data_IF_472270673220
#
_entry.id   IF_472270673220
#
_cell.length_a   1.000
_cell.length_b   1.000
_cell.length_c   1.000
_cell.angle_alpha   90.00
_cell.angle_beta   90.00
_cell.angle_gamma   90.00
#
_symmetry.space_group_name_H-M   'P 1'
#
loop_
_entity.id
_entity.type
_entity.pdbx_description
1 polymer ?
#
# COMPACT_ATOMS: atom_id res chain seq x y z
N UNK A 1 -14.77 -22.88 -22.41
CA UNK A 1 -14.38 -21.25 -21.91
C UNK A 1 -12.67 -20.97 -22.32
N UNK A 2 -12.53 -20.06 -22.87
CA UNK A 2 -10.68 -20.55 -23.72
C UNK A 2 -9.98 -19.62 -22.47
N UNK A 3 -10.20 -18.23 -21.54
CA UNK A 3 -9.53 -18.20 -20.47
C UNK A 3 -10.00 -17.30 -19.27
N UNK A 4 -10.05 -17.62 -18.09
CA UNK A 4 -10.63 -16.30 -17.14
C UNK A 4 -9.57 -15.67 -16.58
N UNK A 5 -9.49 -14.42 -16.45
CA UNK A 5 -8.88 -13.22 -15.77
C UNK A 5 -8.82 -13.11 -14.80
N UNK A 6 -8.67 -12.64 -13.28
CA UNK A 6 -8.50 -11.59 -12.54
C UNK A 6 -7.91 -10.70 -12.33
N UNK A 7 -9.05 -9.88 -12.23
CA UNK A 7 -9.17 -8.00 -12.62
C UNK A 7 -9.38 -7.19 -11.13
N UNK A 8 -9.73 -8.17 -10.27
CA UNK A 8 -10.19 -7.80 -8.78
C UNK A 8 -8.62 -7.56 -8.19
N UNK A 9 -8.65 -7.12 -7.30
CA UNK A 9 -7.52 -7.05 -6.91
C UNK A 9 -7.69 -8.44 -5.92
N UNK A 10 -6.66 -9.11 -5.06
CA UNK A 10 -6.79 -10.15 -4.29
C UNK A 10 -6.29 -9.68 -2.62
N UNK A 11 -6.29 -10.99 -1.97
CA UNK A 11 -5.93 -11.19 -0.71
C UNK A 11 -4.82 -11.71 -0.71
N UNK A 12 -3.69 -11.39 -0.76
CA UNK A 12 -2.15 -12.37 -1.14
C UNK A 12 -1.64 -12.59 0.32
N UNK A 13 -2.52 -12.26 1.51
CA UNK A 13 -2.71 -12.75 3.08
C UNK A 13 -3.33 -14.44 3.07
N UNK A 14 -4.31 -14.26 2.44
CA UNK A 14 -4.42 -15.54 2.59
C UNK A 14 -3.95 -16.53 1.26
N UNK A 15 -3.44 -16.33 0.31
CA UNK A 15 -3.20 -16.50 -0.86
C UNK A 15 -1.46 -17.21 -0.52
N UNK A 16 -0.80 -16.72 0.84
CA UNK A 16 0.25 -17.08 1.70
C UNK A 16 -0.11 -18.37 2.10
N UNK A 17 -0.90 -17.66 2.87
CA UNK A 17 -2.11 -19.52 4.18
C UNK A 17 -2.61 -20.68 3.34
N UNK A 18 -2.29 -20.41 2.19
CA UNK A 18 -2.81 -21.68 1.45
C UNK A 18 -1.21 -22.77 1.86
N UNK A 19 -2.09 -23.69 2.17
CA UNK A 19 -1.12 -24.73 2.84
C UNK A 19 -0.47 -25.44 1.29
N UNK A 20 -1.06 -25.87 0.25
CA UNK A 20 -0.95 -26.79 -0.51
C UNK A 20 0.07 -25.52 -1.57
N UNK A 21 -0.29 -24.54 -1.61
CA UNK A 21 0.79 -23.12 -2.50
C UNK A 21 0.34 -23.91 -3.88
N UNK A 22 -0.65 -24.38 -4.14
CA UNK A 22 -0.95 -24.41 -5.43
C UNK A 22 -1.65 -23.08 -6.11
N UNK A 23 -2.70 -22.56 -5.47
CA UNK A 23 -3.77 -21.47 -5.90
C UNK A 23 -2.59 -20.46 -6.46
N UNK A 24 -1.75 -20.33 -6.04
CA UNK A 24 -0.77 -18.98 -6.74
C UNK A 24 -0.18 -19.21 -7.87
N UNK A 25 0.44 -20.78 -7.75
CA UNK A 25 0.75 -21.38 -8.73
C UNK A 25 -0.25 -21.60 -10.04
N UNK A 26 -1.46 -21.58 -9.92
CA UNK A 26 -2.55 -21.91 -10.67
C UNK A 26 -3.10 -20.52 -11.31
N UNK A 27 -3.01 -19.36 -10.45
CA UNK A 27 -2.98 -17.96 -10.01
C UNK A 27 -2.06 -17.48 -11.70
N UNK A 28 -1.24 -17.69 -11.34
CA UNK A 28 -0.19 -16.85 -12.30
C UNK A 28 -0.15 -17.42 -14.18
N UNK A 29 -0.31 -18.96 -13.52
CA UNK A 29 -0.11 -19.92 -14.68
C UNK A 29 -0.80 -19.52 -15.66
N UNK A 30 -2.70 -19.29 -15.09
CA UNK A 30 -3.81 -19.36 -16.01
C UNK A 30 -4.56 -18.22 -15.74
N UNK A 31 -4.27 -17.63 -14.73
CA UNK A 31 -5.41 -16.58 -14.46
C UNK A 31 -4.70 -14.74 -14.45
N UNK A 32 -3.73 -14.41 -14.91
CA UNK A 32 -3.06 -13.29 -14.46
C UNK A 32 -3.47 -13.01 -15.97
N UNK A 33 -3.47 -11.74 -16.29
CA UNK A 33 -3.30 -11.02 -18.00
C UNK A 33 -2.27 -10.24 -18.35
N UNK A 34 -1.16 -10.64 -17.14
CA UNK A 34 0.01 -9.48 -17.53
C UNK A 34 -0.32 -8.89 -16.17
N UNK A 35 -1.01 -8.34 -15.61
CA UNK A 35 -0.78 -7.51 -14.11
C UNK A 35 -1.60 -8.24 -13.16
N UNK A 36 -1.55 -8.13 -11.85
CA UNK A 36 -2.55 -8.36 -11.08
C UNK A 36 -2.17 -7.29 -9.77
N UNK A 37 -3.28 -6.95 -9.37
CA UNK A 37 -3.58 -5.95 -8.67
C UNK A 37 -3.22 -6.81 -6.61
N UNK A 38 -2.69 -5.76 -6.05
CA UNK A 38 -2.76 -5.68 -4.70
C UNK A 38 -3.26 -4.76 -3.94
N UNK A 39 -3.43 -5.10 -2.46
CA UNK A 39 -3.45 -3.88 -1.79
C UNK A 39 -3.07 -3.86 -0.78
N UNK A 40 -1.71 -3.77 -0.88
CA UNK A 40 -0.96 -3.65 0.53
C UNK A 40 -0.79 -2.10 1.52
N UNK A 41 -1.33 -1.09 0.97
CA UNK A 41 -1.92 -0.08 0.99
C UNK A 41 -0.92 0.96 2.26
N UNK A 42 -0.41 0.15 2.93
CA UNK A 42 0.97 1.14 3.19
C UNK A 42 2.51 0.39 3.86
N UNK A 43 3.63 0.86 4.10
CA UNK A 43 4.51 -0.16 4.72
C UNK A 43 4.51 -0.31 6.05
N UNK A 44 4.44 1.50 6.51
CA UNK A 44 4.50 0.93 8.08
C UNK A 44 3.83 0.11 8.89
N UNK A 45 4.16 -0.87 9.40
CA UNK A 45 3.96 -1.74 10.34
C UNK A 45 2.35 -0.86 11.68
N UNK A 46 3.06 -0.01 11.68
CA UNK A 46 1.83 0.78 12.81
C UNK A 46 0.84 1.15 12.03
N UNK A 47 0.58 1.79 10.86
CA UNK A 47 -0.24 2.36 9.68
C UNK A 47 -1.04 1.26 9.75
N UNK A 48 -0.77 0.06 9.56
CA UNK A 48 -0.67 -1.22 8.85
C UNK A 48 -1.88 -1.99 9.72
N UNK A 49 -1.43 -1.81 11.53
CA UNK A 49 -2.09 -1.78 12.33
C UNK A 49 -3.58 -1.54 12.27
N UNK A 50 -3.48 -0.35 12.16
CA UNK A 50 -4.75 0.85 12.56
C UNK A 50 -5.63 0.34 10.95
N UNK A 51 -5.18 0.14 10.20
CA UNK A 51 -5.71 -0.43 8.99
C UNK A 51 -6.27 -2.17 9.33
N UNK A 52 -5.93 -2.88 10.10
CA UNK A 52 -6.15 -4.22 10.17
C UNK A 52 -5.60 -5.18 9.36
N UNK A 53 -4.77 -4.29 8.54
CA UNK A 53 -3.52 -5.24 7.48
C UNK A 53 -2.78 -5.93 8.29
N UNK A 54 -2.66 -7.10 7.37
CA UNK A 54 -1.05 -8.35 7.74
C UNK A 54 0.32 -6.89 7.60
N UNK A 55 0.99 -7.11 8.42
CA UNK A 55 2.50 -6.97 8.50
C UNK A 55 3.31 -6.55 7.29
N UNK A 56 3.77 -5.91 6.91
CA UNK A 56 4.22 -5.36 5.35
C UNK A 56 5.49 -6.60 4.69
N UNK A 57 6.29 -7.07 5.72
CA UNK A 57 7.01 -8.39 5.50
C UNK A 57 6.09 -10.05 4.44
N UNK A 58 4.40 -9.25 5.55
CA UNK A 58 3.67 -10.63 4.34
C UNK A 58 3.61 -10.30 3.26
N UNK A 59 3.25 -9.25 2.75
CA UNK A 59 3.54 -8.65 1.61
C UNK A 59 4.60 -9.04 0.73
N UNK A 60 5.73 -8.57 1.21
CA UNK A 60 7.05 -9.08 0.69
C UNK A 60 7.38 -10.15 -0.06
N UNK A 61 6.86 -10.80 0.65
CA UNK A 61 6.96 -12.50 1.06
C UNK A 61 6.05 -12.76 0.16
N UNK A 62 4.53 -12.19 -0.24
CA UNK A 62 3.94 -12.65 -1.46
C UNK A 62 4.63 -12.30 -2.80
N UNK A 63 5.60 -11.44 -2.51
CA UNK A 63 5.81 -10.22 -3.55
C UNK A 63 7.69 -11.37 -4.67
N UNK A 64 8.13 -12.07 -3.27
CA UNK A 64 8.83 -12.53 -3.65
C UNK A 64 8.53 -14.24 -4.14
N UNK A 65 7.24 -14.87 -3.79
CA UNK A 65 6.76 -15.89 -3.92
C UNK A 65 6.12 -15.63 -5.72
N UNK A 66 5.26 -14.53 -6.29
CA UNK A 66 4.93 -14.25 -7.16
C UNK A 66 6.02 -13.82 -8.48
N UNK A 67 7.17 -13.66 -8.25
CA UNK A 67 8.13 -13.36 -8.48
C UNK A 67 8.62 -14.65 -9.21
N UNK A 68 8.64 -15.71 -8.24
CA UNK A 68 9.54 -17.02 -8.12
C UNK A 68 8.44 -17.57 -9.17
N UNK A 69 7.07 -17.57 -9.21
CA UNK A 69 5.97 -18.62 -9.94
C UNK A 69 6.36 -17.59 -11.23
N UNK A 70 6.82 -16.94 -11.66
CA UNK A 70 6.67 -16.17 -13.02
C UNK A 70 7.88 -16.55 -13.57
N UNK A 71 8.89 -16.60 -12.96
CA UNK A 71 10.52 -17.18 -13.34
C UNK A 71 9.72 -18.64 -13.90
N UNK A 72 9.41 -19.60 -13.02
CA UNK A 72 9.22 -20.94 -12.74
C UNK A 72 8.32 -20.99 -14.41
N UNK A 73 7.51 -20.03 -14.82
CA UNK A 73 6.67 -20.48 -15.66
C UNK A 73 6.68 -19.42 -17.06
N UNK A 74 8.00 -19.11 -16.84
CA UNK A 74 8.38 -18.27 -17.83
C UNK A 74 7.63 -17.03 -18.60
N UNK A 75 7.11 -16.60 -17.12
CA UNK A 75 5.91 -14.99 -17.80
C UNK A 75 6.22 -13.99 -17.18
N UNK A 76 5.81 -12.93 -17.44
CA UNK A 76 5.94 -11.37 -17.29
C UNK A 76 5.15 -11.10 -16.60
N UNK A 77 4.78 -11.00 -15.43
CA UNK A 77 3.78 -10.53 -14.89
C UNK A 77 3.98 -9.60 -13.81
N UNK A 78 3.29 -8.35 -13.67
CA UNK A 78 3.87 -7.15 -12.49
C UNK A 78 2.34 -7.62 -11.43
N UNK A 79 3.04 -7.41 -10.32
CA UNK A 79 2.11 -6.97 -9.29
C UNK A 79 2.15 -5.20 -8.99
N UNK A 80 0.83 -4.78 -9.00
CA UNK A 80 0.40 -3.50 -9.27
C UNK A 80 0.07 -3.16 -7.41
N UNK A 81 0.56 -2.86 -6.91
CA UNK A 81 0.54 -2.19 -5.71
C UNK A 81 -0.54 -1.04 -5.42
N UNK A 82 -1.68 -0.99 -4.52
CA UNK A 82 -2.42 -0.02 -4.40
C UNK A 82 -1.66 0.19 -2.91
N UNK A 83 -0.90 2.11 -2.99
CA UNK A 83 -0.93 2.70 -1.68
C UNK A 83 -2.05 3.69 -1.24
N UNK A 84 -2.19 4.04 0.19
CA UNK A 84 -3.34 4.69 0.86
C UNK A 84 -2.27 6.00 1.38
N UNK A 85 -2.29 7.32 1.30
CA UNK A 85 -2.22 8.11 1.48
C UNK A 85 -2.76 8.90 3.08
N UNK A 86 -3.00 9.66 4.48
CA UNK A 86 -3.97 9.98 5.26
C UNK A 86 -4.78 9.32 6.12
N UNK A 87 -4.19 7.77 6.57
CA UNK A 87 -4.82 7.40 6.91
C UNK A 87 -4.98 7.55 8.73
N UNK A 88 -5.93 7.49 9.43
CA UNK A 88 -5.58 7.30 10.77
C UNK A 88 -4.69 6.88 11.12
N UNK A 89 -3.56 7.27 12.19
CA UNK A 89 -2.11 6.62 12.60
C UNK A 89 -1.36 6.91 11.77
N UNK A 90 -1.39 7.75 10.36
CA UNK A 90 0.10 8.03 9.45
C UNK A 90 -0.09 9.19 9.74
N UNK A 91 1.43 9.27 10.45
CA UNK A 91 1.81 10.45 10.19
C UNK A 91 3.15 10.98 8.94
N UNK A 92 3.79 12.29 9.33
CA UNK A 92 4.72 12.17 8.55
C UNK A 92 5.63 11.34 8.25
N UNK A 93 6.25 10.83 9.17
CA UNK A 93 7.27 9.99 9.07
C UNK A 93 7.04 8.39 8.56
N UNK A 94 5.90 7.99 8.71
CA UNK A 94 5.20 7.35 7.86
C UNK A 94 5.15 6.87 6.31
N UNK A 95 4.44 8.39 6.09
CA UNK A 95 4.56 8.97 4.63
C UNK A 95 5.82 9.15 3.88
N UNK A 96 6.88 9.41 4.26
CA UNK A 96 8.56 9.22 4.19
C UNK A 96 9.08 8.16 4.18
N UNK A 97 8.48 7.03 4.91
CA UNK A 97 9.09 5.80 5.06
C UNK A 97 8.22 4.82 3.41
N UNK A 98 6.89 5.36 3.33
CA UNK A 98 6.34 4.93 2.32
C UNK A 98 7.16 5.48 1.09
N UNK A 99 6.83 6.26 0.71
CA UNK A 99 7.70 7.09 -0.34
C UNK A 99 8.96 6.94 -0.70
N UNK A 100 10.29 6.41 0.01
CA UNK A 100 11.22 6.05 0.35
C UNK A 100 11.05 4.54 -0.30
N UNK A 101 10.27 3.44 0.46
CA UNK A 101 9.62 2.50 -0.31
C UNK A 101 9.60 2.28 -2.15
N UNK A 102 8.48 3.68 -2.07
CA UNK A 102 8.13 3.21 -3.39
C UNK A 102 9.36 4.06 -4.39
N UNK A 103 9.97 4.56 -3.98
CA UNK A 103 11.25 5.13 -4.99
C UNK A 103 12.19 3.85 -4.91
N UNK A 104 12.58 3.11 -3.99
CA UNK A 104 13.27 1.67 -3.58
C UNK A 104 12.71 0.85 -4.92
N UNK A 105 11.36 0.90 -4.68
CA UNK A 105 10.66 -0.30 -5.97
C UNK A 105 10.78 0.20 -7.53
N UNK A 106 11.34 1.19 -7.25
CA UNK A 106 11.68 2.23 -8.82
C UNK A 106 10.20 2.07 -9.73
N UNK A 107 9.04 1.65 -9.28
CA UNK A 107 7.76 1.65 -9.39
C UNK A 107 6.80 2.91 -8.73
N UNK A 108 6.01 3.87 -9.67
CA UNK A 108 5.45 4.80 -9.19
C UNK A 108 3.81 4.88 -9.25
N UNK A 109 3.24 4.68 -8.07
CA UNK A 109 1.86 4.72 -8.54
C UNK A 109 1.01 5.82 -9.38
N UNK A 110 0.88 5.28 -10.45
CA UNK A 110 -0.24 6.61 -11.23
C UNK A 110 -0.96 7.55 -10.29
N UNK A 111 -1.79 6.70 -9.25
CA UNK A 111 -2.92 7.11 -8.44
C UNK A 111 -2.41 6.72 -6.99
N UNK A 112 -2.42 7.74 -5.86
CA UNK A 112 -2.48 8.00 -4.65
C UNK A 112 -3.80 8.47 -4.47
N UNK A 113 -4.43 7.43 -3.31
CA UNK A 113 -5.82 7.86 -3.04
C UNK A 113 -6.05 8.03 -1.54
N UNK A 114 -5.89 9.35 -1.00
CA UNK A 114 -5.90 9.74 0.59
C UNK A 114 -7.39 9.29 1.24
N UNK A 115 -7.25 8.79 2.19
CA UNK A 115 -8.45 8.14 3.36
C UNK A 115 -9.38 8.70 3.23
N UNK A 116 -10.68 7.65 2.52
CA UNK A 116 -12.31 8.91 2.96
C UNK A 116 -12.62 8.07 3.56
N UNK A 117 -13.49 8.21 4.62
CA UNK A 117 -14.00 7.74 5.80
C UNK A 117 -15.44 7.20 5.29
N UNK A 118 -15.04 5.40 5.53
CA UNK A 118 -16.19 4.99 4.86
C UNK A 118 -17.36 4.40 6.26
N UNK A 119 -18.51 4.54 5.96
CA UNK A 119 -19.05 4.14 6.62
C UNK A 119 -19.27 2.68 7.48
N UNK A 120 -19.32 2.63 8.57
CA UNK A 120 -19.33 1.33 9.66
C UNK A 120 -17.86 0.36 9.60
N UNK A 121 -16.55 0.95 9.40
CA UNK A 121 -15.52 0.78 9.50
C UNK A 121 -14.97 1.49 10.53
N UNK A 122 -13.56 0.63 11.03
CA UNK A 122 -12.96 1.13 12.13
C UNK A 122 -11.73 2.92 11.86
N UNK A 123 -11.29 2.12 10.94
CA UNK A 123 -10.79 3.72 10.34
C UNK A 123 -11.74 4.91 10.59
N UNK A 124 -13.19 4.85 10.09
CA UNK A 124 -13.89 6.20 10.43
C UNK A 124 -13.97 6.58 11.36
N UNK A 125 -14.12 5.40 13.05
CA UNK A 125 -14.29 5.95 14.10
C UNK A 125 -13.30 6.78 14.59
N UNK A 126 -11.78 6.27 13.77
CA UNK A 126 -10.54 6.74 14.21
C UNK A 126 -10.72 8.05 13.95
N UNK A 127 -11.22 8.26 12.39
CA UNK A 127 -10.71 9.74 12.14
C UNK A 127 -12.07 10.72 12.28
N UNK A 128 -12.99 10.19 13.03
CA UNK A 128 -14.10 11.27 14.15
C UNK A 128 -13.50 11.44 15.14
N UNK A 129 -13.15 10.16 15.90
CA UNK A 129 -12.98 10.01 17.37
C UNK A 129 -11.53 10.92 18.15
N UNK A 130 -10.95 10.74 17.07
CA UNK A 130 -9.45 10.37 16.96
C UNK A 130 -8.79 9.27 18.27
N UNK A 131 -9.56 8.21 18.33
CA UNK A 131 -9.34 7.21 19.23
C UNK A 131 -9.36 6.06 18.66
N UNK A 132 -8.25 5.01 19.15
CA UNK A 132 -8.54 3.41 18.63
C UNK A 132 -9.78 3.07 19.33
N UNK A 133 -10.55 2.68 18.38
CA UNK A 133 -12.11 2.00 18.96
C UNK A 133 -11.77 0.51 19.71
N UNK A 134 -10.39 -0.35 20.23
CA UNK A 134 -9.89 -1.44 20.09
C UNK A 134 -9.31 -1.12 21.47
N UNK A 135 -8.78 -0.18 22.15
CA UNK A 135 -7.92 0.03 22.78
C UNK A 135 -8.39 1.40 24.00
N UNK A 136 -9.03 2.62 23.13
CA UNK A 136 -9.19 4.12 23.42
C UNK A 136 -8.21 4.69 23.80
N UNK A 137 -6.89 3.73 23.42
CA UNK A 137 -5.46 5.08 22.91
C UNK A 137 -5.95 6.09 22.03
N UNK A 138 -4.90 7.12 22.09
CA UNK A 138 -5.44 8.21 21.20
C UNK A 138 -4.77 7.88 19.53
N UNK A 139 -5.03 8.36 18.83
CA UNK A 139 -4.76 7.99 17.67
C UNK A 139 -4.37 9.76 16.45
N UNK A 140 -3.26 10.05 15.93
CA UNK A 140 -3.24 10.73 15.45
C UNK A 140 -4.14 10.60 13.91
N UNK A 141 -4.78 11.89 13.70
CA UNK A 141 -5.54 12.06 12.33
C UNK A 141 -5.13 13.61 11.45
N UNK A 142 -4.84 13.07 10.05
CA UNK A 142 -4.38 14.27 9.60
C UNK A 142 -5.40 14.54 8.93
N UNK A 143 -5.88 15.64 9.40
CA UNK A 143 -7.34 16.25 9.00
C UNK A 143 -7.30 17.39 8.24
N UNK A 144 -6.08 18.44 8.22
CA UNK A 144 -5.22 19.59 7.15
C UNK A 144 -5.15 18.97 6.15
N UNK A 145 -6.54 19.73 5.13
CA UNK A 145 -6.04 19.94 3.75
C UNK A 145 -4.73 19.64 3.31
N UNK A 146 -3.90 20.53 3.97
CA UNK A 146 -2.61 20.63 3.44
C UNK A 146 -1.85 19.75 3.98
N UNK A 147 -1.96 19.16 5.19
CA UNK A 147 -1.34 17.25 5.41
C UNK A 147 -1.12 16.70 4.81
N UNK A 148 -2.58 16.01 4.09
CA UNK A 148 -3.17 15.47 2.83
C UNK A 148 -2.29 15.80 1.86
N UNK A 149 -2.52 16.64 1.63
CA UNK A 149 -2.02 17.35 -0.09
C UNK A 149 -0.26 16.90 0.13
N UNK A 150 0.30 17.06 1.69
CA UNK A 150 1.74 16.90 1.86
C UNK A 150 1.75 14.98 1.87
N UNK A 151 1.41 14.29 2.06
CA UNK A 151 1.59 13.39 2.58
C UNK A 151 0.97 12.41 0.90
N UNK A 152 -0.06 12.79 -0.20
CA UNK A 152 -0.18 12.36 -1.43
C UNK A 152 1.04 12.79 -2.28
N UNK A 153 1.40 14.28 -1.94
CA UNK A 153 2.80 14.57 -2.57
C UNK A 153 3.40 13.67 -3.26
N UNK A 154 4.32 12.60 -0.97
CA UNK A 154 5.24 12.00 -1.22
C UNK A 154 5.21 10.91 -1.75
N UNK A 155 4.08 10.30 -2.42
CA UNK A 155 3.57 9.18 -2.88
C UNK A 155 3.52 9.53 -4.77
N UNK A 156 3.22 10.84 -5.06
CA UNK A 156 3.28 10.77 -6.06
C UNK A 156 4.90 11.92 -6.29
N UNK A 157 5.89 11.41 -6.06
CA UNK A 157 7.11 12.61 -5.77
C UNK A 157 7.88 13.20 -7.08
N UNK A 158 7.63 12.32 -8.28
CA UNK A 158 7.53 12.66 -9.91
C UNK A 158 6.73 13.84 -10.26
N UNK A 159 5.21 13.93 -9.91
CA UNK A 159 4.61 14.10 -10.43
C UNK A 159 5.28 15.81 -10.09
N UNK A 160 5.60 16.55 -11.81
CA UNK A 160 6.32 18.22 -11.35
C UNK A 160 5.40 18.95 -10.46
N UNK A 161 4.18 18.89 -10.31
CA UNK A 161 3.09 19.82 -9.99
C UNK A 161 2.74 19.55 -8.08
N UNK A 162 3.71 18.55 -7.34
CA UNK A 162 4.19 18.11 -6.53
C UNK A 162 5.69 17.94 -5.61
N UNK A 163 6.42 18.64 -6.65
CA UNK A 163 8.12 18.79 -6.61
C UNK A 163 7.95 19.96 -5.79
N UNK A 164 7.23 20.92 -5.95
CA UNK A 164 7.88 21.84 -4.27
C UNK A 164 7.42 21.79 -3.30
N UNK A 165 6.19 20.50 -3.04
CA UNK A 165 5.82 20.21 -1.83
C UNK A 165 6.63 19.18 -1.13
N UNK A 166 7.15 18.27 -1.99
CA UNK A 166 7.77 17.09 -1.40
C UNK A 166 9.36 17.67 -1.03
N UNK A 167 9.99 18.96 -1.85
CA UNK A 167 11.12 19.19 -1.52
C UNK A 167 11.72 19.89 -0.17
N UNK A 168 9.90 21.25 0.14
CA UNK A 168 10.41 21.71 1.32
C UNK A 168 10.45 20.65 2.58
N UNK A 169 9.66 19.93 2.77
CA UNK A 169 9.52 18.50 3.41
C UNK A 169 10.60 17.50 3.75
N UNK A 170 11.68 17.29 2.67
CA UNK A 170 12.65 16.77 2.68
C UNK A 170 14.28 17.48 3.31
N UNK A 171 14.12 18.49 3.01
CA UNK A 171 14.97 19.42 3.68
C UNK A 171 14.86 19.71 5.03
N UNK A 172 14.27 19.38 5.93
CA UNK A 172 13.96 19.22 7.15
C UNK A 172 14.03 18.31 7.87
N UNK A 173 14.12 16.94 6.78
CA UNK A 173 14.67 15.52 7.79
C UNK A 173 16.43 15.46 7.24
N UNK A 174 16.95 15.80 7.77
CA UNK A 174 18.32 14.94 7.07
C UNK A 174 18.54 14.09 6.98
N UNK A 175 18.59 13.73 5.66
CA UNK A 175 19.35 12.94 4.40
C UNK A 175 18.80 12.51 3.11
N UNK A 176 19.32 12.95 2.22
CA UNK A 176 19.27 11.78 0.87
C UNK A 176 18.14 11.58 0.59
N UNK A 177 17.42 12.22 0.04
CA UNK A 177 16.57 11.63 -1.44
C UNK A 177 17.54 12.11 -2.42
#
# INVERSE_FOLDING_TARGET
>A
MKKVFIRSGIRFDYVLADKDQTFLSELVKDHVSGQLRVAPEHVSNRVLSYMGKPRHEVYQEFIRRFDACNKKTGKQQYALPYFMSSHPGCDLEDAVELAEYIRDMGFIPEQAQDFYPTPSTLSTCMYYTGLDPRTMDPVYVPKSPHEKAMQRALIQYRNPENYESSARHCAGHTGRI
#
